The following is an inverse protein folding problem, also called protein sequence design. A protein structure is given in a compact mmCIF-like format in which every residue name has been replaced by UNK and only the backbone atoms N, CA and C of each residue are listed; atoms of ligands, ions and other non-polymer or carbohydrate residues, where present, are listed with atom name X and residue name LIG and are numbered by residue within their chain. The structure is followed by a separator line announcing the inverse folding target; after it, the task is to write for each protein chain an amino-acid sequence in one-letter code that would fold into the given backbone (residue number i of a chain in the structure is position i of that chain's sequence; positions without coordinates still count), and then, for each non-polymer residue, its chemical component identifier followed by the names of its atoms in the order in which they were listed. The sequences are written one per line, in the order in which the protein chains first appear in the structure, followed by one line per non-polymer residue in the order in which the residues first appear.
data_IF_521837256969
#
_entry.id   IF_521837256969
#
_cell.length_a   1.000
_cell.length_b   1.000
_cell.length_c   1.000
_cell.angle_alpha   90.00
_cell.angle_beta   90.00
_cell.angle_gamma   90.00
#
_symmetry.space_group_name_H-M   'P 1'
#
loop_
_entity.id
_entity.type
_entity.pdbx_description
1 polymer ?
#
# COMPACT_ATOMS: atom_id res chain seq x y z
N UNK A 1 1.07 4.22 9.60
CA UNK A 1 1.86 2.29 10.00
C UNK A 1 1.31 1.95 10.48
N UNK A 2 0.11 1.49 10.70
CA UNK A 2 -0.83 0.07 10.63
C UNK A 2 -0.16 -1.06 10.02
N UNK A 3 0.04 -0.55 8.35
CA UNK A 3 -0.31 -1.99 8.16
C UNK A 3 1.10 -2.33 7.64
N UNK A 4 2.18 -1.68 7.60
CA UNK A 4 3.79 -2.23 7.58
C UNK A 4 4.15 -2.84 8.99
N UNK A 5 3.31 -2.83 10.37
CA UNK A 5 3.52 -3.27 11.38
C UNK A 5 2.56 -4.36 11.42
N UNK A 6 1.58 -4.73 11.20
CA UNK A 6 0.76 -5.73 11.17
C UNK A 6 1.26 -6.60 9.93
N UNK A 7 1.93 -6.40 9.21
CA UNK A 7 2.40 -7.61 7.96
C UNK A 7 3.60 -8.13 8.92
N UNK A 8 5.02 -7.11 9.23
CA UNK A 8 5.80 -7.88 9.98
C UNK A 8 5.57 -8.87 11.38
N UNK A 9 4.52 -8.30 12.12
CA UNK A 9 4.27 -8.60 13.38
C UNK A 9 3.57 -10.16 12.87
N UNK A 10 2.51 -10.27 11.86
CA UNK A 10 1.92 -11.59 11.18
C UNK A 10 2.59 -12.86 11.05
N UNK A 11 4.42 -12.06 9.99
CA UNK A 11 5.16 -12.83 9.69
C UNK A 11 5.87 -13.64 11.40
N UNK A 12 6.28 -12.68 11.91
CA UNK A 12 6.78 -12.83 13.31
C UNK A 12 6.21 -14.38 13.99
N UNK A 13 4.59 -14.24 14.39
CA UNK A 13 4.06 -14.73 15.01
C UNK A 13 3.81 -16.02 14.41
N UNK A 14 3.66 -16.25 12.89
CA UNK A 14 3.84 -17.57 12.22
C UNK A 14 5.13 -17.85 12.03
N UNK A 15 6.57 -17.37 12.22
CA UNK A 15 7.70 -17.97 12.19
C UNK A 15 8.31 -18.17 13.63
N UNK A 16 7.27 -17.88 14.56
CA UNK A 16 8.06 -17.92 16.06
C UNK A 16 6.80 -19.07 16.78
N UNK A 17 6.05 -18.84 16.27
CA UNK A 17 4.57 -19.64 16.59
C UNK A 17 3.91 -20.97 16.16
N UNK A 18 4.52 -20.47 14.53
CA UNK A 18 3.73 -21.16 13.53
C UNK A 18 3.48 -23.06 13.82
N UNK A 19 4.75 -23.32 13.96
CA UNK A 19 5.66 -24.78 14.24
C UNK A 19 4.55 -25.48 15.24
N UNK A 20 5.16 -24.68 16.47
CA UNK A 20 4.51 -25.11 17.94
C UNK A 20 3.53 -25.13 18.65
N UNK A 21 2.46 -24.10 17.82
CA UNK A 21 0.97 -24.01 17.94
C UNK A 21 0.07 -24.30 16.95
N UNK A 22 0.76 -24.31 15.90
CA UNK A 22 -0.21 -24.53 14.36
C UNK A 22 -0.57 -23.42 13.86
N UNK A 23 -1.19 -23.78 12.95
CA UNK A 23 -1.52 -22.26 11.97
C UNK A 23 -2.74 -21.39 12.58
N UNK A 24 -4.25 -22.58 12.76
CA UNK A 24 -5.13 -22.06 13.45
C UNK A 24 -4.79 -21.33 14.91
N UNK A 25 -3.81 -21.80 15.81
CA UNK A 25 -4.46 -21.58 17.14
C UNK A 25 -2.91 -19.61 16.89
N UNK A 26 -2.43 -19.75 15.57
CA UNK A 26 -1.42 -18.19 15.28
C UNK A 26 -2.55 -17.18 15.20
N UNK A 27 -3.56 -17.76 14.40
CA UNK A 27 -5.09 -16.69 14.10
C UNK A 27 -5.50 -16.75 15.21
N UNK A 28 -6.10 -17.45 16.23
CA UNK A 28 -6.76 -17.29 17.45
C UNK A 28 -6.13 -16.60 18.11
N UNK A 29 -4.60 -16.26 18.41
CA UNK A 29 -4.14 -15.36 18.75
C UNK A 29 -4.33 -13.81 18.12
N UNK A 30 -3.93 -13.73 17.18
CA UNK A 30 -3.91 -12.76 16.43
C UNK A 30 -5.20 -11.83 16.92
N UNK A 31 -6.35 -12.58 16.31
CA UNK A 31 -8.07 -12.22 16.62
C UNK A 31 -8.03 -11.61 18.56
N UNK A 32 -7.44 -12.27 19.12
CA UNK A 32 -7.46 -12.17 20.37
C UNK A 32 -6.86 -10.76 20.98
N UNK A 33 -5.48 -10.77 20.33
CA UNK A 33 -5.00 -9.21 20.04
C UNK A 33 -5.81 -8.40 19.40
N UNK A 34 -6.38 -8.40 18.11
CA UNK A 34 -7.65 -7.50 17.85
C UNK A 34 -8.38 -7.22 18.58
N UNK A 35 -9.10 -8.03 19.19
CA UNK A 35 -10.21 -8.01 20.22
C UNK A 35 -9.81 -7.17 21.23
N UNK A 36 -8.59 -7.61 22.33
CA UNK A 36 -8.42 -6.25 23.41
C UNK A 36 -8.11 -5.14 22.68
N UNK A 37 -7.97 -4.88 21.64
CA UNK A 37 -6.91 -3.69 20.77
C UNK A 37 -8.44 -2.95 20.78
N UNK A 38 -9.31 -3.70 19.93
CA UNK A 38 -10.88 -3.22 20.08
C UNK A 38 -11.76 -2.81 21.19
N UNK A 39 -11.62 -3.40 22.15
CA UNK A 39 -11.71 -2.61 23.40
C UNK A 39 -11.18 -1.95 23.91
N UNK A 40 -9.93 -1.64 23.76
CA UNK A 40 -8.80 -0.31 24.41
C UNK A 40 -9.39 0.79 23.97
N UNK A 41 -10.09 0.53 21.94
CA UNK A 41 -10.57 1.77 21.41
C UNK A 41 -11.62 2.49 22.19
N UNK A 42 -12.57 1.21 22.95
CA UNK A 42 -13.49 2.02 23.32
C UNK A 42 -13.08 2.86 24.54
N UNK A 43 -12.13 3.09 25.10
CA UNK A 43 -11.78 3.87 26.04
C UNK A 43 -11.10 5.17 25.91
N UNK A 44 -10.99 5.27 24.49
CA UNK A 44 -10.91 6.72 23.83
C UNK A 44 -11.92 7.31 23.81
N UNK A 45 -11.79 8.46 23.99
CA UNK A 45 -13.16 9.91 24.44
C UNK A 45 -12.26 10.31 22.80
N UNK A 46 -13.80 10.43 22.16
CA UNK A 46 -13.80 11.36 21.37
C UNK A 46 -13.45 12.48 21.17
N UNK A 47 -12.55 13.08 20.54
CA UNK A 47 -12.79 14.31 20.78
C UNK A 47 -13.43 15.02 19.87
N UNK A 48 -14.70 15.58 20.55
CA UNK A 48 -15.87 16.48 19.69
C UNK A 48 -14.97 17.81 18.57
N UNK A 49 -15.12 17.31 17.72
CA UNK A 49 -14.84 18.33 16.47
C UNK A 49 -15.19 19.54 17.21
N UNK A 50 -14.67 20.54 17.59
CA UNK A 50 -15.34 22.18 17.83
C UNK A 50 -15.82 22.44 16.42
N UNK A 51 -17.35 22.08 16.40
CA UNK A 51 -17.84 22.51 15.15
C UNK A 51 -18.10 24.03 15.60
N UNK A 52 -17.21 24.70 14.77
CA UNK A 52 -17.96 26.12 14.74
C UNK A 52 -18.96 26.28 13.98
N UNK A 53 -20.24 26.77 15.09
CA UNK A 53 -21.16 27.16 14.94
C UNK A 53 -22.53 26.86 14.41
N UNK A 54 -22.72 25.70 14.28
CA UNK A 54 -24.21 25.20 14.16
C UNK A 54 -24.07 23.43 14.45
N UNK A 55 -25.33 23.83 16.27
CA UNK A 55 -25.75 22.36 16.57
C UNK A 55 -25.82 21.05 16.03
N UNK A 56 -25.55 19.82 15.97
CA UNK A 56 -25.07 18.97 15.71
C UNK A 56 -26.29 18.53 15.47
N UNK A 57 -27.01 18.19 14.48
CA UNK A 57 -27.81 17.16 13.88
C UNK A 57 -26.80 16.27 13.53
N UNK A 58 -27.30 15.06 13.90
CA UNK A 58 -26.44 13.61 12.98
C UNK A 58 -27.21 13.72 12.10
N UNK A 59 -26.92 13.68 11.14
CA UNK A 59 -27.45 13.65 9.92
C UNK A 59 -27.22 12.32 9.46
N UNK A 60 -28.76 12.02 9.54
CA UNK A 60 -29.45 10.39 9.19
C UNK A 60 -28.80 11.05 7.47
N UNK A 61 -27.72 9.95 6.86
CA UNK A 61 -27.57 9.42 5.53
C UNK A 61 -28.84 9.70 4.98
N UNK A 62 -29.43 10.75 4.80
CA UNK A 62 -30.81 10.76 3.30
C UNK A 62 -30.31 10.29 2.25
N UNK A 63 -30.79 9.40 1.08
CA UNK A 63 -30.89 8.97 -0.10
C UNK A 63 -30.44 10.25 -1.18
N UNK A 64 -30.58 11.15 -0.61
CA UNK A 64 -30.21 12.36 -1.32
C UNK A 64 -28.62 12.87 -1.04
N UNK A 65 -28.59 12.95 0.14
CA UNK A 65 -26.97 13.01 1.11
C UNK A 65 -26.35 11.92 0.38
N UNK A 66 -26.56 10.81 -0.12
CA UNK A 66 -25.47 10.27 -0.62
C UNK A 66 -25.08 10.16 -2.26
N UNK A 67 -26.41 10.43 -2.87
CA UNK A 67 -26.07 11.06 -3.84
C UNK A 67 -25.34 12.15 -4.32
N UNK A 68 -25.41 13.10 -3.43
CA UNK A 68 -24.51 14.31 -3.86
C UNK A 68 -23.18 14.07 -3.70
N UNK A 69 -22.65 13.15 -2.54
CA UNK A 69 -21.33 12.76 -2.25
C UNK A 69 -20.61 12.39 -3.64
N UNK A 70 -21.43 10.92 -4.02
CA UNK A 70 -21.47 10.27 -5.08
C UNK A 70 -21.17 11.58 -6.38
N UNK A 71 -21.54 12.42 -6.61
CA UNK A 71 -21.95 13.07 -7.71
C UNK A 71 -20.45 14.07 -7.37
N UNK A 72 -20.23 14.36 -6.26
CA UNK A 72 -19.22 15.41 -5.69
C UNK A 72 -18.13 14.50 -5.85
N UNK A 73 -17.99 13.15 -5.80
CA UNK A 73 -16.35 12.43 -6.08
C UNK A 73 -16.17 12.12 -7.49
N UNK A 74 -17.56 12.00 -8.37
CA UNK A 74 -17.04 11.47 -9.82
C UNK A 74 -16.33 13.16 -10.28
N UNK A 75 -17.55 14.39 -10.03
CA UNK A 75 -16.80 16.01 -10.03
C UNK A 75 -15.08 15.40 -10.43
N UNK A 76 -14.70 15.53 -9.03
CA UNK A 76 -13.96 15.45 -8.33
C UNK A 76 -12.57 14.90 -9.65
N UNK A 77 -12.87 13.38 -9.40
CA UNK A 77 -13.01 12.36 -10.37
C UNK A 77 -12.30 12.90 -12.00
N UNK A 78 -13.48 13.24 -12.53
CA UNK A 78 -13.53 14.14 -14.01
C UNK A 78 -12.43 15.37 -13.85
N UNK A 79 -12.71 15.99 -12.79
CA UNK A 79 -12.07 17.19 -12.79
C UNK A 79 -10.35 16.93 -12.75
N UNK A 80 -9.79 16.37 -11.77
CA UNK A 80 -8.67 16.26 -11.34
C UNK A 80 -8.06 15.06 -12.16
N UNK A 81 -7.06 15.48 -13.42
CA UNK A 81 -6.38 14.31 -13.53
C UNK A 81 -4.97 13.61 -12.32
N UNK A 82 -4.50 14.45 -11.78
CA UNK A 82 -3.51 14.48 -10.76
C UNK A 82 -4.08 12.99 -9.84
N UNK A 83 -5.94 13.02 -9.37
CA UNK A 83 -6.14 12.36 -8.75
C UNK A 83 -6.42 10.95 -9.08
N UNK A 84 -6.90 10.98 -10.32
CA UNK A 84 -7.35 9.90 -11.42
C UNK A 84 -5.57 9.10 -11.51
N UNK A 85 -4.90 10.11 -11.85
CA UNK A 85 -3.35 9.17 -11.83
C UNK A 85 -2.39 8.88 -10.70
N UNK A 86 -2.99 9.21 -9.67
CA UNK A 86 -2.98 8.75 -8.03
C UNK A 86 -3.09 7.50 -8.02
N UNK A 87 -4.55 7.64 -8.39
CA UNK A 87 -5.41 6.16 -8.14
C UNK A 87 -4.79 4.92 -9.09
N UNK A 88 -4.43 5.17 -10.52
CA UNK A 88 -4.27 4.27 -10.96
C UNK A 88 -2.66 3.85 -10.93
N UNK A 89 -1.60 4.87 -10.38
CA UNK A 89 -0.21 4.12 -9.87
C UNK A 89 -0.52 3.54 -8.76
N UNK A 90 -1.30 4.32 -7.90
CA UNK A 90 -1.62 2.77 -6.88
C UNK A 90 -2.20 2.06 -6.93
N UNK A 91 -3.18 1.33 -8.12
CA UNK A 91 -3.42 0.48 -8.16
C UNK A 91 -2.64 -0.53 -8.96
N UNK A 92 -1.68 -0.45 -9.89
CA UNK A 92 -0.57 -1.12 -10.36
C UNK A 92 0.86 -1.04 -9.36
N UNK A 93 0.89 -0.59 -8.64
CA UNK A 93 1.74 -0.93 -6.76
C UNK A 93 0.62 -2.19 -6.27
N UNK A 94 -0.43 -1.64 -6.21
CA UNK A 94 -1.18 -2.73 -5.34
C UNK A 94 -1.35 -4.34 -6.00
N UNK A 95 -0.97 -4.43 -7.31
CA UNK A 95 -1.04 -5.37 -7.96
C UNK A 95 0.47 -6.26 -7.92
N UNK A 96 1.63 -5.58 -7.95
CA UNK A 96 2.43 -6.45 -7.09
C UNK A 96 2.83 -6.41 -5.77
N UNK A 97 1.65 -6.10 -4.98
CA UNK A 97 1.63 -6.21 -3.28
C UNK A 97 1.09 -7.34 -3.52
N UNK A 98 -0.25 -7.41 -3.81
CA UNK A 98 -1.24 -9.06 -4.22
C UNK A 98 0.22 -10.30 -4.39
N UNK A 99 0.92 -10.18 -5.44
CA UNK A 99 1.74 -11.03 -5.86
C UNK A 99 2.75 -11.30 -4.98
N UNK A 100 3.53 -9.95 -4.35
CA UNK A 100 4.05 -10.46 -2.91
C UNK A 100 3.69 -11.46 -1.97
N UNK A 101 2.35 -11.89 -1.56
CA UNK A 101 1.82 -12.61 -1.04
C UNK A 101 2.88 -13.94 -1.33
N UNK A 102 3.55 -14.58 -2.33
CA UNK A 102 4.12 -15.68 -2.71
C UNK A 102 5.56 -15.72 -2.42
N UNK A 103 6.01 -14.30 -1.67
CA UNK A 103 6.98 -13.62 -1.53
C UNK A 103 7.61 -15.07 -0.33
N UNK A 104 7.14 -15.51 0.76
CA UNK A 104 7.38 -16.53 1.19
C UNK A 104 7.65 -17.99 0.53
N UNK A 105 6.43 -18.44 -0.30
CA UNK A 105 6.84 -19.32 -1.05
C UNK A 105 7.95 -19.70 -2.14
N UNK A 106 8.38 -18.51 -2.95
CA UNK A 106 9.39 -18.57 -3.00
C UNK A 106 10.85 -18.25 -2.77
N UNK A 107 10.78 -17.61 -1.76
CA UNK A 107 11.71 -17.97 -0.24
C UNK A 107 12.22 -19.60 -0.19
N UNK A 108 11.13 -20.11 0.06
CA UNK A 108 11.32 -21.69 1.25
C UNK A 108 11.00 -23.13 -0.40
N UNK A 109 10.73 -22.32 -1.27
CA UNK A 109 10.87 -23.34 -2.46
C UNK A 109 11.48 -22.99 -3.29
N UNK A 110 11.89 -21.81 -3.62
CA UNK A 110 13.24 -21.57 -4.85
C UNK A 110 14.59 -21.13 -4.24
N UNK A 111 14.54 -20.50 -3.01
CA UNK A 111 15.86 -19.98 -2.62
C UNK A 111 16.21 -21.05 -1.46
N UNK A 112 15.74 -21.98 -1.02
CA UNK A 112 16.02 -23.11 0.39
C UNK A 112 15.99 -22.60 1.51
N UNK A 113 15.71 -21.42 1.70
CA UNK A 113 15.10 -20.95 3.30
C UNK A 113 14.31 -21.77 4.27
N UNK A 114 14.68 -22.08 5.42
CA UNK A 114 13.52 -22.82 6.23
C UNK A 114 12.45 -21.95 6.34
N UNK A 115 11.33 -22.42 6.52
CA UNK A 115 10.12 -22.05 6.68
C UNK A 115 9.87 -20.79 7.67
N UNK A 116 10.22 -21.37 9.16
CA UNK A 116 10.50 -20.53 10.47
C UNK A 116 11.33 -19.20 10.33
N UNK A 117 12.60 -19.71 10.26
CA UNK A 117 13.59 -18.77 10.15
C UNK A 117 13.23 -17.71 9.31
N UNK A 118 13.16 -17.88 7.90
CA UNK A 118 12.87 -16.79 7.17
C UNK A 118 11.78 -16.26 7.17
N UNK A 119 10.59 -16.52 7.90
CA UNK A 119 9.53 -15.72 8.54
C UNK A 119 9.37 -14.81 9.59
N UNK A 120 10.36 -15.57 10.54
CA UNK A 120 11.07 -14.43 11.61
C UNK A 120 11.63 -13.20 10.96
N UNK A 121 12.85 -13.74 10.15
CA UNK A 121 13.96 -12.75 9.53
C UNK A 121 13.54 -11.74 8.93
N UNK A 122 12.26 -12.07 7.68
CA UNK A 122 11.59 -10.88 7.10
C UNK A 122 10.61 -10.31 8.05
N UNK A 123 10.00 -11.03 8.74
CA UNK A 123 9.11 -10.06 9.85
C UNK A 123 9.57 -9.27 10.39
N UNK A 124 10.90 -9.36 11.28
CA UNK A 124 11.86 -7.98 11.63
C UNK A 124 12.57 -7.32 10.40
N UNK A 125 12.46 -7.99 9.29
CA UNK A 125 12.87 -6.75 7.86
C UNK A 125 11.43 -5.42 7.76
N UNK A 126 10.47 -6.40 8.04
CA UNK A 126 9.17 -5.86 7.59
C UNK A 126 8.71 -4.67 8.85
N UNK A 127 8.81 -5.18 9.85
CA UNK A 127 8.74 -4.12 10.65
C UNK A 127 9.91 -2.74 10.53
N UNK A 128 11.10 -3.42 10.68
CA UNK A 128 12.04 -2.14 11.24
C UNK A 128 11.55 -1.13 9.83
N UNK A 129 12.07 -1.95 8.58
CA UNK A 129 11.78 -1.12 7.23
C UNK A 129 10.85 -0.60 6.91
N UNK A 130 9.78 -1.37 7.13
CA UNK A 130 8.72 -0.80 6.94
C UNK A 130 8.07 0.43 7.59
N UNK A 131 8.30 0.54 9.28
CA UNK A 131 8.42 1.79 10.02
C UNK A 131 9.15 3.17 9.53
N UNK A 132 10.28 2.72 9.65
CA UNK A 132 11.29 3.80 8.63
C UNK A 132 11.08 4.10 7.36
N UNK A 133 10.35 3.17 6.61
CA UNK A 133 10.04 3.77 5.20
C UNK A 133 8.30 4.90 5.59
N UNK A 134 7.62 4.70 6.06
CA UNK A 134 6.59 5.07 6.97
C UNK A 134 6.98 6.37 7.30
N UNK A 135 7.72 6.69 8.33
CA UNK A 135 8.57 8.01 8.81
C UNK A 135 9.19 8.89 7.79
N UNK A 136 10.38 8.18 7.33
CA UNK A 136 10.97 8.55 5.97
C UNK A 136 10.33 9.09 4.85
N UNK A 137 9.39 8.16 4.36
CA UNK A 137 8.56 8.47 3.35
C UNK A 137 7.54 9.60 3.16
N UNK A 138 6.98 9.37 4.64
CA UNK A 138 6.02 11.28 4.79
C UNK A 138 6.95 12.37 4.98
N UNK A 139 7.77 11.99 5.76
CA UNK A 139 9.10 13.43 6.00
C UNK A 139 9.41 13.85 4.58
N UNK A 140 9.72 12.93 3.69
CA UNK A 140 10.85 13.57 2.34
C UNK A 140 9.63 13.94 1.88
N UNK A 141 8.43 13.46 1.57
CA UNK A 141 7.31 13.86 0.85
C UNK A 141 6.94 14.98 1.01
N UNK A 142 6.63 15.39 2.09
CA UNK A 142 6.27 16.44 2.82
C UNK A 142 6.85 17.85 2.30
N UNK A 143 8.77 17.39 2.39
CA UNK A 143 9.63 18.11 2.34
C UNK A 143 9.38 18.49 0.57
N UNK A 144 9.13 17.45 -0.11
CA UNK A 144 9.08 17.75 -1.66
C UNK A 144 8.18 18.57 -1.84
N UNK A 145 6.70 18.18 -1.30
CA UNK A 145 5.91 19.20 -2.19
C UNK A 145 6.10 20.79 -1.21
N UNK A 146 6.61 21.21 -0.39
CA UNK A 146 7.02 22.26 0.41
C UNK A 146 7.76 22.91 -0.36
N UNK A 147 8.82 22.19 -1.48
CA UNK A 147 10.26 22.74 -1.48
C UNK A 147 10.36 22.62 -2.97
N UNK A 148 9.19 22.01 -3.67
CA UNK A 148 8.48 22.25 -5.21
C UNK A 148 7.26 22.39 -5.55
N UNK A 149 7.53 23.15 -6.80
CA UNK A 149 5.94 23.06 -7.31
C UNK A 149 4.98 21.80 -7.91
N UNK A 150 5.62 20.56 -7.41
CA UNK A 150 5.34 19.49 -7.55
C UNK A 150 4.72 18.56 -6.40
N UNK A 151 3.54 17.78 -6.67
CA UNK A 151 3.33 17.30 -5.57
C UNK A 151 3.79 15.97 -4.60
N UNK A 152 3.36 15.50 -3.95
CA UNK A 152 3.89 14.34 -3.12
C UNK A 152 3.81 12.96 -3.97
N UNK A 153 3.07 12.76 -5.24
CA UNK A 153 3.35 11.75 -6.00
C UNK A 153 4.60 11.79 -6.98
N UNK A 154 5.01 12.87 -6.92
CA UNK A 154 6.37 12.94 -7.59
C UNK A 154 7.57 12.64 -6.69
N UNK A 155 7.40 12.35 -5.74
CA UNK A 155 8.44 11.57 -4.97
C UNK A 155 8.36 10.12 -4.93
N UNK A 156 6.93 9.69 -5.40
CA UNK A 156 7.06 8.25 -5.13
C UNK A 156 7.77 8.14 -6.47
N UNK A 157 7.61 8.57 -7.79
CA UNK A 157 7.86 8.55 -9.12
C UNK A 157 9.53 8.10 -8.72
N UNK A 158 9.82 9.33 -7.81
CA UNK A 158 11.47 9.04 -7.90
C UNK A 158 11.62 7.62 -7.14
N UNK A 159 11.29 7.48 -6.18
CA UNK A 159 11.31 6.48 -5.12
C UNK A 159 11.28 5.25 -6.37
N UNK A 160 9.95 4.93 -6.67
CA UNK A 160 9.71 4.18 -7.62
C UNK A 160 11.20 3.54 -8.55
N UNK A 161 11.02 4.38 -9.29
CA UNK A 161 12.22 4.31 -10.53
C UNK A 161 13.79 3.96 -10.05
N UNK A 162 13.79 4.27 -8.77
CA UNK A 162 15.55 4.21 -8.11
C UNK A 162 15.38 2.90 -7.40
N UNK A 163 14.23 2.35 -6.99
CA UNK A 163 13.88 0.97 -6.51
C UNK A 163 13.65 -0.37 -7.31
N UNK A 164 12.95 0.20 -8.31
CA UNK A 164 12.63 -0.78 -9.43
C UNK A 164 13.73 -1.89 -9.75
N UNK A 165 14.92 -1.30 -10.29
CA UNK A 165 16.21 -2.33 -10.72
C UNK A 165 16.22 -3.14 -9.86
N UNK A 166 16.37 -2.46 -8.59
CA UNK A 166 16.91 -3.20 -7.32
C UNK A 166 15.84 -4.49 -7.25
N UNK A 167 15.00 -3.91 -6.98
CA UNK A 167 13.64 -4.76 -6.49
C UNK A 167 13.07 -5.87 -7.74
N UNK A 168 13.82 -6.06 -8.72
CA UNK A 168 14.10 -6.78 -9.71
C UNK A 168 15.14 -7.50 -9.93
N UNK A 169 16.33 -6.97 -9.57
CA UNK A 169 17.36 -7.83 -9.92
C UNK A 169 17.91 -8.58 -8.80
N UNK A 170 17.71 -8.28 -7.69
CA UNK A 170 17.66 -9.54 -6.45
C UNK A 170 17.16 -10.66 -6.43
N UNK A 171 16.08 -10.52 -7.09
CA UNK A 171 15.27 -12.16 -7.43
C UNK A 171 16.27 -13.04 -7.97
N UNK A 172 17.18 -12.58 -9.01
CA UNK A 172 18.38 -13.43 -9.73
C UNK A 172 19.92 -13.95 -9.27
N UNK A 173 19.90 -13.33 -7.98
CA UNK A 173 21.54 -13.50 -6.82
C UNK A 173 20.94 -14.85 -6.16
N UNK A 174 22.20 -14.87 -5.91
CA UNK A 174 21.95 -15.71 -5.20
C UNK A 174 21.91 -15.70 -3.52
N UNK A 175 20.77 -16.69 -2.78
CA UNK A 175 20.66 -16.17 -1.52
C UNK A 175 21.79 -16.42 -0.15
N UNK A 176 21.99 -15.14 0.64
CA UNK A 176 22.68 -14.68 1.38
C UNK A 176 23.44 -13.34 0.82
N UNK A 177 23.55 -13.28 -0.38
CA UNK A 177 24.10 -12.15 -0.84
C UNK A 177 23.65 -10.80 -0.32
N UNK A 178 24.91 -9.99 -0.01
CA UNK A 178 24.45 -8.53 0.58
C UNK A 178 22.91 -7.51 -0.43
N UNK A 179 23.41 -7.80 -1.79
CA UNK A 179 22.38 -7.96 -2.91
C UNK A 179 21.09 -8.01 -2.15
N UNK A 180 20.70 -9.30 -2.15
CA UNK A 180 19.59 -10.25 -2.19
C UNK A 180 19.08 -9.46 -1.08
N UNK A 181 19.66 -9.28 0.44
CA UNK A 181 18.88 -8.96 1.45
C UNK A 181 18.88 -7.25 1.40
N UNK A 182 19.38 -6.81 0.86
CA UNK A 182 18.98 -5.48 0.26
C UNK A 182 17.88 -5.21 -0.54
N UNK A 183 17.57 -5.93 -1.15
CA UNK A 183 16.12 -5.73 -2.36
C UNK A 183 15.22 -6.13 -1.56
N UNK A 184 15.15 -7.14 -0.49
CA UNK A 184 13.95 -7.28 0.27
C UNK A 184 13.90 -6.13 1.26
N UNK A 185 15.44 -5.38 2.23
CA UNK A 185 14.35 -4.39 2.86
C UNK A 185 14.39 -3.05 2.09
N UNK A 186 14.56 -3.16 0.95
CA UNK A 186 14.35 -1.81 0.31
C UNK A 186 12.50 -1.90 -0.49
N UNK A 187 12.05 -3.83 -0.55
CA UNK A 187 10.84 -3.66 -0.73
C UNK A 187 9.88 -3.27 0.48
N UNK A 188 10.62 -3.71 1.46
CA UNK A 188 9.31 -3.30 2.87
C UNK A 188 9.97 -2.03 3.00
N UNK A 189 10.47 -1.44 2.91
CA UNK A 189 11.04 0.72 3.22
C UNK A 189 9.57 0.79 1.66
N UNK A 190 9.72 0.56 0.61
CA UNK A 190 9.48 1.29 -0.25
C UNK A 190 7.50 1.25 -0.12
N UNK A 191 7.31 -0.31 0.38
CA UNK A 191 5.60 -0.41 1.38
C UNK A 191 5.41 0.82 1.89
N UNK A 192 6.02 0.79 2.57
CA UNK A 192 6.35 1.71 4.08
C UNK A 192 5.94 3.32 3.49
N UNK A 193 7.00 3.71 2.62
CA UNK A 193 6.66 5.04 1.78
C UNK A 193 5.42 5.25 1.15
N UNK A 194 4.86 4.31 0.68
CA UNK A 194 3.54 4.35 -0.32
C UNK A 194 2.48 5.00 0.30
N UNK A 195 2.30 4.76 1.50
CA UNK A 195 0.66 4.71 2.37
C UNK A 195 0.54 6.31 2.45
N UNK A 196 0.94 7.23 3.43
CA UNK A 196 1.74 8.31 3.97
C UNK A 196 1.47 8.69 2.36
N UNK A 197 2.22 9.54 1.43
CA UNK A 197 2.29 10.60 0.35
C UNK A 197 0.49 10.02 -0.39
N UNK A 198 0.42 8.87 -0.59
CA UNK A 198 -0.51 8.78 -1.46
C UNK A 198 -2.05 8.51 -0.99
N UNK A 199 -2.46 8.85 0.28
CA UNK A 199 -3.13 8.91 1.30
C UNK A 199 -3.38 10.49 1.00
N UNK A 200 -2.54 11.00 1.66
CA UNK A 200 -2.56 12.90 1.52
C UNK A 200 -2.85 13.37 0.65
N UNK A 201 -2.65 12.85 -0.41
CA UNK A 201 -2.72 13.67 -2.19
C UNK A 201 -3.89 13.42 -2.53
N UNK A 202 -4.55 12.31 -2.63
CA UNK A 202 -6.00 12.00 -2.51
C UNK A 202 -7.27 12.49 -1.82
N UNK A 203 -6.64 12.99 -0.47
CA UNK A 203 -7.51 13.84 0.71
C UNK A 203 -7.35 15.03 -0.08
N UNK A 204 -6.52 15.85 -0.21
CA UNK A 204 -6.14 17.22 -0.80
C UNK A 204 -6.82 16.96 -2.49
N UNK A 205 -6.97 16.31 -2.98
CA UNK A 205 -7.75 16.47 -3.85
C UNK A 205 -9.03 16.50 -3.83
N UNK A 206 -9.79 16.76 -3.08
CA UNK A 206 -11.52 16.95 -2.90
C UNK A 206 -11.69 17.74 -1.87
N UNK A 207 -12.63 17.98 -1.73
CA UNK A 207 -13.21 19.15 -0.86
C UNK A 207 -13.42 18.24 0.81
N UNK A 208 -13.61 19.48 1.52
CA UNK A 208 -13.46 18.65 3.38
C UNK A 208 -13.96 17.41 3.14
N UNK A 209 -15.75 17.50 2.95
CA UNK A 209 -17.19 16.89 2.82
C UNK A 209 -16.33 15.36 2.79
N UNK A 210 -15.90 15.60 1.66
CA UNK A 210 -16.01 14.10 0.86
C UNK A 210 -14.33 12.86 1.03
N UNK A 211 -13.46 14.00 2.17
CA UNK A 211 -12.26 13.01 1.96
C UNK A 211 -12.13 11.86 2.54
N UNK A 212 -13.20 11.61 3.87
CA UNK A 212 -13.15 10.08 4.07
C UNK A 212 -14.20 9.17 2.98
N UNK A 213 -14.87 9.52 2.37
CA UNK A 213 -15.55 8.97 0.90
C UNK A 213 -14.42 8.72 -0.13
N UNK A 214 -13.10 9.93 -0.49
CA UNK A 214 -12.30 9.36 -1.64
C UNK A 214 -11.47 8.21 -0.86
N UNK A 215 -10.41 8.25 0.22
CA UNK A 215 -9.89 7.39 0.89
C UNK A 215 -11.08 6.13 1.19
N UNK A 216 -12.12 6.04 1.49
CA UNK A 216 -12.67 4.83 1.48
C UNK A 216 -12.49 4.30 0.00
N UNK A 217 -13.15 5.04 -1.22
CA UNK A 217 -13.17 4.71 -2.73
C UNK A 217 -11.43 4.06 -3.26
N UNK A 218 -10.96 5.20 -2.83
CA UNK A 218 -9.05 5.01 -3.04
C UNK A 218 -8.84 2.98 -2.31
N UNK A 219 -9.17 2.83 -1.21
CA UNK A 219 -8.75 2.04 -0.35
C UNK A 219 -9.66 0.38 -1.01
N UNK A 220 -10.74 0.69 -1.32
CA UNK A 220 -11.55 -0.07 -2.30
C UNK A 220 -11.22 -0.59 -3.43
N UNK A 221 -10.46 0.07 -4.17
CA UNK A 221 -10.25 0.66 -5.66
C UNK A 221 -8.79 -0.37 -5.68
N UNK A 222 -7.86 -0.37 -4.56
CA UNK A 222 -6.85 -0.84 -4.22
C UNK A 222 -6.77 -2.25 -4.20
N UNK A 223 -7.61 -2.70 -3.29
CA UNK A 223 -7.87 -4.13 -3.00
C UNK A 223 -8.61 -4.97 -3.66
N UNK A 224 -9.62 -4.40 -4.28
CA UNK A 224 -10.76 -5.00 -5.24
C UNK A 224 -10.00 -5.42 -6.33
N UNK A 225 -9.38 -4.48 -7.02
CA UNK A 225 -8.51 -4.59 -8.42
C UNK A 225 -7.10 -4.70 -8.17
N UNK A 226 -6.27 -4.00 -7.71
CA UNK A 226 -4.66 -3.81 -7.41
C UNK A 226 -4.50 -5.08 -6.94
N UNK A 227 -4.85 -5.73 -5.71
CA UNK A 227 -4.30 -6.51 -5.13
C UNK A 227 -5.05 -8.21 -5.34
N UNK A 228 -6.36 -8.46 -5.55
CA UNK A 228 -6.77 -8.92 -5.94
C UNK A 228 -6.74 -9.79 -7.72
N UNK A 229 -5.73 -9.14 -8.50
CA UNK A 229 -5.34 -8.80 -9.83
C UNK A 229 -4.04 -9.44 -9.69
N UNK A 230 -3.23 -9.43 -8.75
CA UNK A 230 -2.02 -10.00 -7.70
C UNK A 230 -2.13 -10.90 -7.12
N UNK A 231 -2.77 -11.08 -6.04
CA UNK A 231 -2.91 -12.24 -5.66
C UNK A 231 -3.13 -13.64 -6.85
N UNK A 232 -4.62 -13.63 -7.33
CA UNK A 232 -5.51 -14.74 -7.91
C UNK A 232 -4.61 -14.69 -9.83
N UNK A 233 -4.27 -13.56 -10.15
CA UNK A 233 -3.19 -13.28 -11.49
C UNK A 233 -1.69 -14.11 -10.76
N UNK A 234 -1.25 -13.40 -9.57
CA UNK A 234 0.22 -14.26 -9.39
C UNK A 234 -0.04 -15.59 -8.85
N UNK A 235 -1.09 -16.39 -8.27
CA UNK A 235 -1.34 -17.91 -8.46
C UNK A 235 -1.55 -18.55 -9.57
N UNK A 236 -2.10 -17.89 -10.67
CA UNK A 236 -2.75 -18.52 -11.96
C UNK A 236 -1.15 -18.41 -12.40
N UNK A 237 -0.37 -17.88 -12.79
CA UNK A 237 0.74 -17.46 -13.41
C UNK A 237 1.66 -18.54 -13.27
N UNK A 238 2.49 -18.31 -11.67
CA UNK A 238 2.77 -19.46 -11.22
C UNK A 238 2.46 -20.71 -11.12
N UNK A 239 1.22 -21.37 -11.48
CA UNK A 239 0.93 -22.49 -11.66
C UNK A 239 0.95 -22.67 -13.11
N UNK A 240 0.68 -21.91 -14.22
CA UNK A 240 0.72 -21.99 -15.45
C UNK A 240 2.26 -22.22 -15.72
N UNK A 241 3.70 -21.22 -15.24
CA UNK A 241 5.11 -21.55 -15.17
C UNK A 241 5.45 -22.90 -14.85
N UNK A 242 4.48 -23.34 -14.13
CA UNK A 242 5.20 -24.38 -13.14
C UNK A 242 4.48 -25.93 -14.22
N UNK A 243 3.55 -25.32 -14.81
CA UNK A 243 3.24 -26.35 -16.10
C UNK A 243 3.74 -26.96 -17.08
N UNK A 244 4.37 -25.39 -17.14
CA UNK A 244 5.10 -25.11 -18.66
C UNK A 244 6.67 -25.21 -18.27
N UNK A 245 7.28 -26.15 -17.18
CA UNK A 245 8.09 -26.67 -16.62
C UNK A 245 9.22 -25.83 -16.42
N UNK A 246 8.85 -24.68 -15.86
CA UNK A 246 9.93 -23.91 -15.75
C UNK A 246 10.56 -24.62 -14.09
N UNK A 247 11.84 -23.89 -13.73
CA UNK A 247 12.30 -24.36 -12.61
C UNK A 247 11.86 -23.35 -11.25
N UNK A 248 12.08 -22.24 -11.59
CA UNK A 248 11.65 -20.83 -10.71
C UNK A 248 10.28 -20.43 -11.25
N UNK A 249 9.39 -20.83 -10.93
CA UNK A 249 8.14 -20.68 -11.53
C UNK A 249 7.85 -18.97 -10.71
N UNK A 250 7.80 -19.30 -9.20
CA UNK A 250 7.51 -17.99 -8.09
C UNK A 250 8.49 -16.93 -8.71
N UNK A 251 10.21 -17.10 -8.87
CA UNK A 251 10.76 -15.86 -9.52
C UNK A 251 10.18 -15.34 -10.41
N UNK A 252 10.08 -16.18 -11.57
CA UNK A 252 9.73 -15.59 -13.14
C UNK A 252 8.34 -14.86 -12.52
N UNK A 253 7.30 -15.26 -11.91
CA UNK A 253 6.13 -14.69 -11.78
C UNK A 253 6.11 -13.43 -11.25
N UNK A 254 7.07 -13.52 -10.02
CA UNK A 254 7.10 -12.34 -9.30
C UNK A 254 7.99 -11.06 -10.21
N UNK A 255 8.97 -11.27 -11.06
CA UNK A 255 9.37 -10.54 -11.86
C UNK A 255 8.09 -9.93 -13.18
N UNK A 256 7.59 -10.81 -13.28
CA UNK A 256 6.45 -10.41 -14.13
C UNK A 256 5.78 -9.26 -13.73
N UNK A 257 5.24 -9.34 -12.49
CA UNK A 257 4.29 -8.72 -11.88
C UNK A 257 5.14 -7.52 -11.22
N UNK A 258 6.41 -7.48 -10.88
CA UNK A 258 7.35 -6.39 -11.11
C UNK A 258 7.37 -5.72 -12.25
N UNK A 259 7.36 -6.06 -13.24
CA UNK A 259 7.43 -4.92 -14.77
C UNK A 259 5.99 -4.79 -14.88
N UNK A 260 5.02 -5.55 -14.31
CA UNK A 260 3.68 -4.57 -14.44
C UNK A 260 3.47 -3.46 -13.93
N UNK A 261 4.09 -3.61 -12.88
CA UNK A 261 4.35 -2.41 -11.85
C UNK A 261 5.03 -1.49 -12.28
N UNK A 262 5.31 -1.06 -13.14
CA UNK A 262 6.54 -0.15 -14.25
C UNK A 262 5.20 1.12 -14.58
N UNK A 263 4.03 0.80 -15.09
CA UNK A 263 2.96 1.69 -15.48
C UNK A 263 2.60 2.45 -14.29
N UNK A 264 3.09 2.45 -12.88
CA UNK A 264 2.24 2.88 -11.98
C UNK A 264 3.82 4.34 -12.12
N UNK A 265 4.98 4.32 -12.38
CA UNK A 265 5.69 5.26 -12.66
C UNK A 265 5.33 6.83 -13.47
N UNK A 266 5.37 6.46 -14.30
CA UNK A 266 5.16 7.16 -15.36
C UNK A 266 3.23 7.84 -14.73
N UNK A 267 2.46 7.07 -14.14
CA UNK A 267 1.36 7.48 -13.38
C UNK A 267 1.95 8.48 -12.51
N UNK A 268 2.60 8.22 -11.57
CA UNK A 268 2.93 9.16 -10.56
C UNK A 268 3.58 10.36 -10.74
N UNK A 269 4.55 10.40 -12.11
CA UNK A 269 4.88 11.30 -13.02
C UNK A 269 4.05 12.69 -12.75
N UNK A 270 3.27 11.81 -13.68
CA UNK A 270 1.69 12.74 -14.75
C UNK A 270 1.36 13.21 -13.13
N UNK A 271 0.98 12.54 -12.00
CA UNK A 271 0.10 12.81 -10.81
C UNK A 271 0.96 13.75 -10.41
N UNK A 272 1.98 13.86 -10.04
CA UNK A 272 2.92 15.12 -9.59
C UNK A 272 2.97 15.93 -9.90
N UNK A 273 3.26 16.10 -11.74
CA UNK A 273 3.37 17.74 -12.57
C UNK A 273 2.27 18.14 -12.77
N UNK A 274 0.73 17.66 -12.07
CA UNK A 274 -0.33 18.05 -12.75
C UNK A 274 -1.02 18.47 -11.61
N UNK A 275 -0.55 18.12 -10.06
CA UNK A 275 -1.31 17.85 -8.43
C UNK A 275 -1.87 19.73 -8.54
N UNK A 276 -0.43 20.78 -8.92
CA UNK A 276 -0.35 21.97 -8.09
C UNK A 276 -2.02 22.92 -8.97
N UNK A 277 -1.74 22.51 -10.13
CA UNK A 277 -2.67 23.35 -11.51
C UNK A 277 -4.18 22.38 -11.01
N UNK A 278 -4.17 21.13 -10.64
CA UNK A 278 -5.33 20.35 -10.23
C UNK A 278 -6.04 21.06 -9.10
N UNK A 279 -5.25 21.04 -8.08
CA UNK A 279 -5.70 21.74 -7.07
C UNK A 279 -6.45 22.90 -7.15
N UNK A 280 -5.85 24.11 -7.41
CA UNK A 280 -6.26 25.38 -7.88
C UNK A 280 -7.58 25.06 -8.22
N UNK A 281 -7.41 24.43 -9.39
CA UNK A 281 -8.81 24.03 -10.40
C UNK A 281 -9.98 23.28 -9.32
N UNK A 282 -9.50 22.56 -8.43
CA UNK A 282 -10.92 22.25 -7.45
C UNK A 282 -11.06 23.17 -6.62
N UNK A 283 -9.66 23.58 -6.06
CA UNK A 283 -10.50 24.78 -5.08
C UNK A 283 -11.73 26.32 -5.60
N UNK A 284 -11.21 26.38 -6.73
CA UNK A 284 -12.51 27.47 -7.63
C UNK A 284 -13.70 26.38 -7.97
N UNK A 285 -13.32 25.01 -8.07
CA UNK A 285 -14.84 24.53 -8.42
C UNK A 285 -15.61 23.54 -7.52
N UNK A 286 -15.17 24.02 -6.36
CA UNK A 286 -15.80 23.74 -4.87
C UNK A 286 -16.22 24.80 -3.91
N UNK A 287 -15.29 25.89 -4.03
CA UNK A 287 -16.00 27.07 -3.50
C UNK A 287 -16.94 27.91 -4.13
#
# INVERSE_FOLDING_TARGET
MGVPIGVGVSLLIAGYLGESLGWRNCFYLLGGIGLILGLCALLFKDRKRKSDGTAGEVRTLSKESTIEIVNTLIKALRTSSALRFTILAGVFYHIVLGASGFEQLWLVQERGFERSQIAQLVGWIGVFAGLSGNLIGGILSDWWQENTDQGRPMFLFWLALLTLPIGIFYRFVEPGTTIFWVGIVIGYFQLGCFFGPTFSTVQELVPDNIKATVVSFYILTLNLIGLTIGSLGGGFCADLLRSLGYAEPYTLMLVIFSIISIISIPCYYLAGKKYKADKIVLENTFT
#
